data_IF_980513203399
#
_entry.id   IF_980513203399
#
_cell.length_a   1.000
_cell.length_b   1.000
_cell.length_c   1.000
_cell.angle_alpha   90.00
_cell.angle_beta   90.00
_cell.angle_gamma   90.00
#
_symmetry.space_group_name_H-M   'P 1'
#
loop_
_entity.id
_entity.type
_entity.pdbx_description
1 polymer ?
#
# COMPACT_ATOMS: atom_id res chain seq x y z
N UNK A 1 -37.34 14.22 -6.33
CA UNK A 1 -35.57 13.99 -5.65
C UNK A 1 -34.99 12.85 -6.18
N UNK A 2 -34.00 13.27 -7.24
CA UNK A 2 -33.28 12.15 -7.18
C UNK A 2 -33.41 10.63 -6.23
N UNK A 3 -33.33 9.57 -5.89
CA UNK A 3 -32.95 8.23 -5.01
C UNK A 3 -33.45 8.07 -3.91
N UNK A 4 -34.88 9.29 -3.39
CA UNK A 4 -35.25 9.35 -2.68
C UNK A 4 -36.23 7.73 -2.28
N UNK A 5 -36.83 7.35 -2.93
CA UNK A 5 -37.54 6.07 -3.25
C UNK A 5 -36.81 5.00 -2.85
N UNK A 6 -35.16 4.77 -3.23
CA UNK A 6 -34.27 3.92 -3.20
C UNK A 6 -33.54 4.06 -1.88
N UNK A 7 -33.43 5.49 -1.20
CA UNK A 7 -32.99 5.62 -0.10
C UNK A 7 -33.95 4.84 1.33
N UNK A 8 -35.43 5.31 0.94
CA UNK A 8 -36.67 4.68 2.04
C UNK A 8 -36.47 3.16 1.99
N UNK A 9 -36.55 2.70 0.54
CA UNK A 9 -36.27 0.99 0.48
C UNK A 9 -34.76 0.59 1.62
N UNK A 10 -34.07 1.30 1.22
CA UNK A 10 -32.61 0.74 1.57
C UNK A 10 -32.88 1.25 3.45
N UNK A 11 -33.58 1.88 3.92
CA UNK A 11 -33.38 2.25 5.31
C UNK A 11 -34.87 1.56 5.85
N UNK A 12 -35.50 0.95 5.00
CA UNK A 12 -36.50 0.40 5.90
C UNK A 12 -35.55 -0.82 5.80
N UNK A 13 -35.43 -1.38 4.91
CA UNK A 13 -35.13 -3.24 5.03
C UNK A 13 -33.59 -3.06 5.69
N UNK A 14 -32.86 -2.27 5.81
CA UNK A 14 -32.05 -2.23 6.68
C UNK A 14 -32.00 -2.33 8.29
N UNK A 15 -33.16 -1.39 8.68
CA UNK A 15 -33.55 -1.31 10.26
C UNK A 15 -34.37 -2.37 10.58
N UNK A 16 -35.24 -3.19 9.78
CA UNK A 16 -35.84 -3.93 9.71
C UNK A 16 -35.41 -5.35 9.75
N UNK A 17 -33.82 -5.51 8.85
CA UNK A 17 -32.96 -6.83 9.31
C UNK A 17 -32.60 -6.74 10.79
N UNK A 18 -32.35 -5.33 11.08
CA UNK A 18 -31.64 -5.38 12.87
C UNK A 18 -32.26 -5.58 13.90
N UNK A 19 -33.21 -4.53 14.04
CA UNK A 19 -33.94 -4.29 14.65
C UNK A 19 -35.14 -4.91 15.40
N UNK A 20 -35.45 -5.20 16.28
CA UNK A 20 -36.66 -5.61 16.74
C UNK A 20 -37.88 -5.95 16.26
N UNK A 21 -38.64 -6.86 15.51
CA UNK A 21 -39.95 -7.22 15.14
C UNK A 21 -41.26 -6.16 16.22
N UNK A 22 -40.65 -6.22 17.19
CA UNK A 22 -42.10 -5.75 18.18
C UNK A 22 -41.47 -4.34 18.10
N UNK A 23 -40.67 -3.24 17.16
CA UNK A 23 -40.20 -2.19 17.31
C UNK A 23 -40.44 -1.18 16.25
N UNK A 24 -41.95 -1.71 15.66
CA UNK A 24 -42.53 -0.73 14.70
C UNK A 24 -42.02 0.47 14.48
N UNK A 25 -42.74 0.96 15.47
CA UNK A 25 -42.89 2.90 15.85
C UNK A 25 -41.20 2.93 15.87
N UNK A 26 -40.28 2.50 16.02
CA UNK A 26 -38.73 2.81 16.27
C UNK A 26 -38.33 2.72 14.82
N UNK A 27 -38.32 1.95 14.01
CA UNK A 27 -38.24 1.77 12.53
C UNK A 27 -38.80 2.51 11.73
N UNK A 28 -40.35 3.01 11.98
CA UNK A 28 -41.13 4.08 11.10
C UNK A 28 -40.32 5.45 11.41
N UNK A 29 -39.82 5.86 12.79
CA UNK A 29 -39.65 6.93 13.37
C UNK A 29 -37.96 7.40 12.06
N UNK A 30 -37.45 6.59 12.63
CA UNK A 30 -35.49 6.39 11.91
C UNK A 30 -35.51 6.32 10.77
N UNK A 31 -36.97 5.82 9.95
CA UNK A 31 -37.24 5.71 8.31
C UNK A 31 -37.56 6.99 8.18
N UNK A 32 -38.19 7.56 8.34
CA UNK A 32 -38.80 8.90 8.03
C UNK A 32 -37.79 9.98 8.17
N UNK A 33 -37.12 9.91 9.51
CA UNK A 33 -36.04 10.89 9.61
C UNK A 33 -34.77 10.93 8.93
N UNK A 34 -34.43 9.57 8.99
CA UNK A 34 -33.26 9.71 8.11
C UNK A 34 -33.44 10.07 6.20
N UNK A 35 -34.72 9.51 6.20
CA UNK A 35 -35.65 9.61 4.76
C UNK A 35 -35.23 11.52 4.19
N UNK A 36 -36.20 12.12 5.34
CA UNK A 36 -36.01 13.66 5.59
C UNK A 36 -34.66 14.71 5.14
N UNK A 37 -33.54 13.88 6.27
CA UNK A 37 -32.28 14.04 6.25
C UNK A 37 -31.94 14.21 5.12
N UNK A 38 -31.50 13.25 4.55
CA UNK A 38 -30.41 12.39 3.50
C UNK A 38 -30.62 13.67 2.14
N UNK A 39 -30.97 14.36 2.04
CA UNK A 39 -31.49 15.25 0.88
C UNK A 39 -31.00 14.69 -0.66
N UNK A 40 -31.17 13.10 -0.68
CA UNK A 40 -30.91 12.66 -1.45
C UNK A 40 -29.67 12.01 -1.82
N UNK A 41 -29.07 12.56 -0.93
CA UNK A 41 -27.73 11.40 -0.48
C UNK A 41 -27.48 10.25 -0.29
N UNK A 42 -27.37 9.28 -1.09
CA UNK A 42 -27.45 7.69 -0.47
C UNK A 42 -26.20 7.14 0.50
N UNK A 43 -25.00 7.70 0.12
CA UNK A 43 -24.03 8.42 0.72
C UNK A 43 -23.96 8.25 2.02
N UNK A 44 -25.05 9.27 2.28
CA UNK A 44 -25.38 9.75 3.58
C UNK A 44 -26.35 8.85 4.41
N UNK A 45 -26.96 8.54 3.81
CA UNK A 45 -28.29 7.73 4.36
C UNK A 45 -27.28 6.02 4.92
N UNK A 46 -26.72 5.78 4.15
CA UNK A 46 -25.91 4.69 4.51
C UNK A 46 -25.08 4.72 5.72
N UNK A 47 -24.61 5.87 5.48
CA UNK A 47 -23.42 6.17 6.93
C UNK A 47 -24.20 6.46 8.24
N UNK A 48 -25.19 7.30 8.27
CA UNK A 48 -26.27 7.48 9.31
C UNK A 48 -27.09 6.69 9.70
N UNK A 49 -27.69 5.69 8.71
CA UNK A 49 -27.80 4.35 9.30
C UNK A 49 -26.97 3.55 9.67
N UNK A 50 -25.93 2.92 9.45
CA UNK A 50 -24.93 2.27 9.96
C UNK A 50 -24.40 2.50 11.83
N UNK A 51 -24.96 4.57 11.75
CA UNK A 51 -24.07 5.20 12.86
C UNK A 51 -25.42 4.75 14.05
N UNK A 52 -26.73 5.01 13.24
CA UNK A 52 -27.60 4.88 14.47
C UNK A 52 -27.98 2.96 14.97
N UNK A 53 -27.89 2.19 13.75
CA UNK A 53 -27.82 0.95 14.16
C UNK A 53 -26.80 0.54 15.28
N UNK A 54 -25.28 1.00 15.21
CA UNK A 54 -24.85 0.96 16.15
C UNK A 54 -24.55 1.10 17.60
N UNK A 55 -25.32 2.82 17.80
CA UNK A 55 -26.01 2.71 18.70
C UNK A 55 -27.04 2.64 19.49
N UNK A 56 -28.51 1.48 18.90
CA UNK A 56 -28.74 1.23 18.61
C UNK A 56 -28.89 -0.38 19.51
N UNK A 57 -27.76 -0.72 18.82
CA UNK A 57 -26.82 -2.19 19.78
C UNK A 57 -26.44 -1.76 20.87
N UNK A 58 -25.48 -0.60 21.29
CA UNK A 58 -25.19 -0.26 22.95
C UNK A 58 -26.50 -0.13 23.77
N UNK A 59 -27.96 -0.05 23.10
CA UNK A 59 -29.24 0.21 24.27
C UNK A 59 -29.06 1.50 24.17
N UNK A 60 -29.12 2.30 23.21
CA UNK A 60 -29.95 3.71 22.90
C UNK A 60 -30.87 4.08 23.16
N UNK A 61 -31.40 4.80 24.01
CA UNK A 61 -33.43 5.28 23.71
C UNK A 61 -33.60 5.95 22.21
N UNK A 62 -34.64 5.45 21.72
CA UNK A 62 -35.47 5.79 20.51
C UNK A 62 -34.65 7.55 20.58
N UNK A 63 -35.28 8.23 21.50
CA UNK A 63 -34.67 9.63 21.78
C UNK A 63 -33.20 10.21 21.32
N UNK A 64 -32.83 9.70 21.87
CA UNK A 64 -31.14 9.62 21.85
C UNK A 64 -30.78 9.37 20.60
N UNK A 65 -31.10 7.92 19.30
CA UNK A 65 -31.21 8.14 18.36
C UNK A 65 -31.71 9.02 17.37
N UNK A 66 -32.38 9.59 17.34
CA UNK A 66 -33.39 10.88 16.98
C UNK A 66 -32.59 11.78 17.07
N UNK A 67 -32.41 12.12 18.24
CA UNK A 67 -31.31 13.63 18.55
C UNK A 67 -29.81 13.28 17.77
N UNK A 68 -29.45 12.14 17.89
CA UNK A 68 -28.26 11.84 17.26
C UNK A 68 -28.14 11.94 15.51
N UNK A 69 -29.11 11.37 15.04
CA UNK A 69 -29.49 11.53 13.39
C UNK A 69 -29.89 13.27 13.15
N UNK A 70 -30.59 13.86 13.90
CA UNK A 70 -30.92 15.40 13.43
C UNK A 70 -29.20 16.03 14.41
N UNK A 71 -28.42 15.53 14.63
CA UNK A 71 -27.48 16.24 14.87
C UNK A 71 -26.24 16.16 13.65
N UNK A 72 -26.56 15.12 12.82
CA UNK A 72 -25.67 14.78 11.89
C UNK A 72 -25.71 15.89 10.81
N UNK A 73 -24.64 16.63 10.51
CA UNK A 73 -24.41 17.04 9.11
C UNK A 73 -25.23 16.93 8.13
N UNK A 74 -25.64 18.24 6.77
CA UNK A 74 -26.32 17.16 5.69
C UNK A 74 -25.09 17.01 4.92
N UNK A 75 -24.19 18.18 5.16
CA UNK A 75 -22.71 18.33 4.01
C UNK A 75 -21.76 16.60 4.39
N UNK A 76 -21.74 16.40 3.06
CA UNK A 76 -21.16 14.73 3.14
C UNK A 76 -19.48 15.36 4.75
N UNK A 77 -18.78 15.98 4.01
CA UNK A 77 -17.45 16.21 4.78
C UNK A 77 -17.55 16.78 5.50
N UNK A 78 -18.72 17.75 6.23
CA UNK A 78 -18.46 17.75 7.86
C UNK A 78 -19.15 16.54 8.34
N UNK A 79 -20.37 15.69 7.98
CA UNK A 79 -20.45 14.78 7.86
C UNK A 79 -18.82 13.38 8.58
N UNK A 80 -18.56 13.45 7.42
CA UNK A 80 -17.03 12.62 7.98
C UNK A 80 -16.15 12.89 8.86
N UNK A 81 -16.49 14.52 9.23
CA UNK A 81 -15.15 14.97 10.13
C UNK A 81 -16.34 14.84 11.49
N UNK A 82 -17.31 15.27 12.09
CA UNK A 82 -18.01 14.44 12.86
C UNK A 82 -18.17 13.25 13.45
N UNK A 83 -18.33 12.29 12.34
CA UNK A 83 -18.27 10.62 12.55
C UNK A 83 -16.20 10.32 13.04
N UNK A 84 -15.82 10.87 12.14
CA UNK A 84 -14.13 10.78 12.82
C UNK A 84 -13.89 11.05 14.29
N UNK A 85 -14.44 12.28 14.75
CA UNK A 85 -14.16 12.96 16.02
C UNK A 85 -14.91 12.60 17.23
N UNK A 86 -16.38 12.03 16.57
CA UNK A 86 -17.14 11.70 17.85
C UNK A 86 -16.47 10.08 18.65
N UNK A 87 -15.94 9.61 18.31
CA UNK A 87 -14.68 8.51 18.41
C UNK A 87 -14.38 8.46 19.46
N UNK A 88 -14.69 7.96 20.69
CA UNK A 88 -14.13 7.10 21.69
C UNK A 88 -13.37 5.63 21.62
N UNK A 89 -12.90 5.29 20.13
CA UNK A 89 -12.31 3.70 19.85
C UNK A 89 -11.43 4.20 18.58
N UNK A 90 -9.89 3.78 19.65
CA UNK A 90 -8.85 4.07 18.25
C UNK A 90 -7.91 5.09 18.36
N UNK A 91 -6.67 5.01 18.04
CA UNK A 91 -6.16 5.99 18.24
C UNK A 91 -5.96 7.23 17.12
N UNK A 92 -6.89 8.52 17.33
CA UNK A 92 -6.61 9.23 16.10
C UNK A 92 -5.39 9.30 14.83
N UNK A 93 -4.52 9.64 15.64
CA UNK A 93 -2.73 9.13 14.36
C UNK A 93 -3.49 7.67 13.82
N UNK A 94 -3.28 6.79 14.45
CA UNK A 94 -3.81 5.64 13.85
C UNK A 94 -4.85 5.46 12.61
N UNK A 95 -5.62 6.07 12.65
CA UNK A 95 -6.91 6.08 11.90
C UNK A 95 -6.43 7.01 11.03
N UNK A 96 -5.70 8.30 11.26
CA UNK A 96 -4.60 9.13 10.09
C UNK A 96 -3.90 7.99 9.12
N UNK A 97 -3.13 7.52 10.04
CA UNK A 97 -2.30 6.78 8.64
C UNK A 97 -2.67 5.63 8.21
N UNK A 98 -3.66 5.23 8.40
CA UNK A 98 -4.83 4.20 7.89
C UNK A 98 -5.00 4.49 6.73
N UNK A 99 -5.66 5.78 6.82
CA UNK A 99 -5.91 6.42 5.85
C UNK A 99 -5.40 7.15 4.69
N UNK A 100 -3.68 7.32 5.23
CA UNK A 100 -2.53 7.58 4.86
C UNK A 100 -2.38 6.40 3.64
N UNK A 101 -2.05 5.65 4.04
CA UNK A 101 -1.73 4.07 3.33
C UNK A 101 -3.37 3.96 2.24
N UNK A 102 -4.59 3.99 2.70
CA UNK A 102 -5.67 3.69 1.64
C UNK A 102 -5.12 4.64 0.70
N UNK A 103 -4.72 6.09 1.00
CA UNK A 103 -4.94 7.15 -0.19
C UNK A 103 -3.74 7.18 -1.17
N UNK A 104 -2.67 7.13 -0.73
CA UNK A 104 -1.25 6.86 -1.12
C UNK A 104 -0.43 5.55 -1.77
N UNK A 105 -1.05 4.69 -1.29
CA UNK A 105 -0.48 3.75 -1.94
C UNK A 105 -0.50 3.13 -3.44
N UNK A 106 0.62 3.00 -3.74
CA UNK A 106 0.88 2.40 -5.59
C UNK A 106 -0.12 1.60 -6.25
N UNK A 107 -0.66 0.70 -5.53
CA UNK A 107 -1.76 -0.11 -5.62
C UNK A 107 -2.71 -0.61 -4.79
N UNK A 108 -3.58 -0.94 -4.82
CA UNK A 108 -4.82 -1.31 -4.06
C UNK A 108 -3.69 -2.65 -3.18
N UNK A 109 -4.02 -2.49 -1.50
CA UNK A 109 -3.43 -3.33 -0.90
C UNK A 109 -4.28 -4.62 -0.46
N UNK A 110 -3.74 -5.75 -0.02
CA UNK A 110 -4.88 -6.99 0.70
C UNK A 110 -4.75 -7.04 1.58
N UNK A 111 -5.71 -7.57 1.96
CA UNK A 111 -6.04 -7.96 3.39
C UNK A 111 -4.54 -9.03 4.33
N UNK A 112 -3.90 -9.59 3.62
CA UNK A 112 -2.53 -10.38 4.31
C UNK A 112 -1.41 -9.10 4.29
N UNK A 113 -1.28 -7.96 3.84
CA UNK A 113 -0.86 -7.04 3.50
C UNK A 113 -1.23 -5.83 4.72
N UNK A 114 -2.84 -5.28 4.67
CA UNK A 114 -2.96 -4.69 5.66
C UNK A 114 -2.74 -5.69 7.10
N UNK A 115 -2.77 -6.90 7.35
CA UNK A 115 -2.62 -7.05 8.46
C UNK A 115 -1.02 -6.55 9.10
N UNK A 116 -0.33 -6.83 8.07
CA UNK A 116 0.94 -5.73 8.68
C UNK A 116 0.72 -4.69 8.84
N UNK A 117 0.64 -3.79 7.53
CA UNK A 117 0.00 -2.32 7.78
C UNK A 117 -0.19 -2.04 8.97
N UNK A 118 -1.79 -2.46 9.75
CA UNK A 118 -1.89 -2.02 10.71
C UNK A 118 -1.14 -2.55 12.04
N UNK A 119 -0.38 -3.50 12.23
CA UNK A 119 0.70 -3.89 13.17
C UNK A 119 1.48 -2.70 12.98
N UNK A 120 2.08 -2.21 12.25
CA UNK A 120 3.65 -1.44 11.99
C UNK A 120 3.32 0.42 11.96
N UNK A 121 1.73 0.60 11.84
CA UNK A 121 1.36 2.02 12.28
C UNK A 121 0.68 2.43 13.57
N UNK A 122 0.70 1.41 14.52
CA UNK A 122 0.47 1.91 15.56
C UNK A 122 1.37 2.77 16.26
N UNK A 123 1.47 3.41 17.83
CA UNK A 123 2.31 4.30 18.19
C UNK A 123 3.61 3.30 19.02
N UNK A 124 3.27 2.60 19.04
CA UNK A 124 4.42 1.15 19.43
C UNK A 124 4.85 0.19 18.32
N UNK A 125 5.75 0.33 17.52
CA UNK A 125 5.86 -0.49 16.69
C UNK A 125 6.27 -2.10 17.07
N UNK A 126 5.72 -3.21 16.71
CA UNK A 126 6.70 -4.40 17.03
C UNK A 126 8.14 -4.70 16.35
N UNK A 127 9.18 -5.05 17.56
CA UNK A 127 10.21 -5.79 16.95
C UNK A 127 10.18 -6.80 16.52
N UNK A 128 8.86 -7.53 16.21
CA UNK A 128 9.44 -8.51 15.47
C UNK A 128 7.64 -9.12 14.96
N UNK A 129 7.68 -9.77 14.09
CA UNK A 129 6.25 -10.48 14.01
C UNK A 129 6.12 -11.64 15.00
N UNK A 130 7.18 -12.19 15.35
CA UNK A 130 6.73 -13.30 16.84
C UNK A 130 5.83 -12.36 17.56
N UNK A 131 6.68 -11.27 17.88
CA UNK A 131 6.31 -10.28 19.42
C UNK A 131 4.85 -9.58 19.00
N UNK A 132 4.86 -9.02 17.53
CA UNK A 132 3.21 -8.77 16.74
C UNK A 132 2.12 -10.00 17.30
N UNK A 133 2.57 -11.24 16.79
CA UNK A 133 1.26 -12.64 17.33
C UNK A 133 0.89 -12.59 18.64
N UNK A 134 1.77 -12.15 19.73
CA UNK A 134 1.79 -11.97 20.85
C UNK A 134 1.23 -10.92 21.77
N UNK A 135 0.62 -10.02 20.84
CA UNK A 135 0.19 -8.52 21.19
C UNK A 135 -1.22 -8.56 20.97
N UNK A 136 -2.04 -7.87 21.97
CA UNK A 136 -2.90 -7.43 21.85
C UNK A 136 -3.54 -6.88 20.41
N UNK A 137 -2.52 -6.15 19.41
CA UNK A 137 -2.90 -5.55 18.40
C UNK A 137 -2.79 -6.74 16.91
N UNK A 138 -2.72 -7.81 17.41
CA UNK A 138 -2.67 -8.95 16.40
C UNK A 138 -4.25 -9.46 16.07
N UNK A 139 -4.09 -9.67 14.60
CA UNK A 139 -5.67 -9.18 14.21
C UNK A 139 -5.13 -11.27 13.17
N UNK A 140 -6.28 -11.96 13.98
CA UNK A 140 -5.64 -13.61 13.68
C UNK A 140 -6.59 -13.85 12.58
N UNK A 141 -7.67 -13.39 12.01
CA UNK A 141 -8.41 -13.19 10.35
C UNK A 141 -8.65 -12.19 9.93
N UNK A 142 -9.03 -12.25 8.82
CA UNK A 142 -9.08 -11.55 7.62
C UNK A 142 -10.09 -10.75 8.61
N UNK A 143 -11.67 -11.30 8.64
CA UNK A 143 -12.89 -10.74 9.06
C UNK A 143 -12.63 -9.81 10.21
N UNK A 144 -11.74 -10.60 11.14
CA UNK A 144 -11.45 -9.64 12.59
C UNK A 144 -10.49 -8.41 12.10
N UNK A 145 -10.28 -8.29 11.14
CA UNK A 145 -9.13 -7.21 10.74
C UNK A 145 -10.27 -6.26 9.50
N UNK A 146 -11.13 -6.53 8.96
CA UNK A 146 -12.08 -6.25 8.21
C UNK A 146 -12.84 -5.24 9.26
N UNK A 147 -13.58 -6.03 10.14
CA UNK A 147 -14.41 -4.90 11.26
C UNK A 147 -13.59 -4.17 12.12
N UNK A 148 -12.10 -4.31 12.08
CA UNK A 148 -11.22 -3.00 13.02
C UNK A 148 -11.00 -2.20 11.86
N UNK A 149 -10.87 -2.70 10.66
CA UNK A 149 -11.13 -1.43 9.49
C UNK A 149 -12.19 -0.74 9.80
N UNK A 150 -13.55 -1.62 9.60
CA UNK A 150 -14.83 -0.48 9.46
C UNK A 150 -14.96 0.17 11.08
N UNK A 151 -14.92 -0.55 11.53
CA UNK A 151 -14.81 0.42 13.00
C UNK A 151 -13.75 1.41 13.21
N UNK A 152 -12.70 1.48 12.90
CA UNK A 152 -11.78 2.62 13.19
C UNK A 152 -11.74 3.53 12.08
N UNK A 153 -12.49 3.45 10.71
CA UNK A 153 -13.22 4.61 9.84
C UNK A 153 -14.42 4.44 9.84
N UNK A 154 -14.98 4.25 10.73
CA UNK A 154 -16.31 4.50 10.64
C UNK A 154 -17.18 3.94 8.98
N UNK A 155 -16.86 3.30 8.82
CA UNK A 155 -17.50 2.72 7.80
C UNK A 155 -17.11 3.34 6.17
N UNK A 156 -15.94 4.76 6.23
CA UNK A 156 -15.28 4.81 4.95
C UNK A 156 -14.11 4.61 4.68
N UNK A 157 -14.03 3.62 4.95
CA UNK A 157 -13.34 2.23 4.15
C UNK A 157 -14.30 1.32 4.28
N UNK A 158 -14.11 0.76 3.18
CA UNK A 158 -14.82 -1.07 2.90
C UNK A 158 -13.77 -1.73 2.19
N UNK A 159 -14.10 -3.06 2.64
CA UNK A 159 -13.37 -4.55 2.09
C UNK A 159 -14.23 -4.98 0.94
N UNK A 160 -13.19 -4.78 -0.33
CA UNK A 160 -14.15 -5.31 -1.53
C UNK A 160 -12.90 -6.84 -1.97
N UNK A 161 -14.12 -7.61 -2.41
CA UNK A 161 -13.79 -8.43 -3.45
C UNK A 161 -13.76 -8.68 -4.92
N UNK A 162 -13.84 -7.11 -5.46
CA UNK A 162 -14.17 -6.43 -6.81
C UNK A 162 -12.75 -6.76 -7.42
N UNK A 163 -11.46 -7.31 -7.05
CA UNK A 163 -10.15 -7.50 -8.09
C UNK A 163 -10.60 -8.06 -8.93
N UNK A 164 -11.74 -9.09 -9.05
CA UNK A 164 -11.88 -10.12 -10.32
C UNK A 164 -13.39 -9.79 -11.27
N UNK A 165 -13.78 -8.73 -10.94
CA UNK A 165 -15.52 -8.48 -11.78
C UNK A 165 -15.09 -7.77 -13.21
N UNK A 166 -13.88 -7.49 -12.81
CA UNK A 166 -13.22 -6.50 -14.81
C UNK A 166 -12.59 -7.13 -15.36
N UNK A 167 -12.16 -8.57 -15.15
CA UNK A 167 -11.58 -9.19 -16.12
C UNK A 167 -12.01 -10.70 -16.46
N UNK A 168 -13.45 -11.15 -15.59
CA UNK A 168 -14.11 -12.14 -15.83
C UNK A 168 -14.82 -11.90 -17.26
N UNK A 169 -14.90 -10.56 -17.80
CA UNK A 169 -16.01 -10.38 -18.83
C UNK A 169 -15.16 -9.80 -20.32
N UNK A 170 -14.00 -10.21 -20.28
CA UNK A 170 -13.10 -9.92 -21.35
C UNK A 170 -12.41 -10.76 -21.85
N UNK A 171 -11.62 -11.67 -20.82
CA UNK A 171 -10.17 -12.47 -21.71
C UNK A 171 -10.54 -13.95 -20.47
N UNK A 172 -11.28 -14.81 -21.24
CA UNK A 172 -10.94 -16.02 -21.03
C UNK A 172 -9.13 -16.89 -21.44
N UNK A 173 -8.57 -16.80 -20.36
CA UNK A 173 -7.27 -17.30 -20.59
C UNK A 173 -5.78 -15.70 -19.96
N UNK A 174 -5.06 -16.48 -19.35
CA UNK A 174 -4.22 -15.11 -18.47
C UNK A 174 -4.46 -14.71 -17.37
N UNK A 175 -3.84 -14.76 -16.04
CA UNK A 175 -2.96 -15.34 -15.48
C UNK A 175 -2.88 -15.49 -14.31
N UNK A 176 -2.58 -17.52 -14.00
CA UNK A 176 -2.32 -17.93 -12.81
C UNK A 176 -1.38 -17.73 -12.10
N UNK A 177 -0.72 -16.87 -11.68
CA UNK A 177 0.59 -16.23 -11.32
C UNK A 177 0.49 -15.91 -9.80
N UNK A 178 -0.31 -15.03 -9.65
CA UNK A 178 -1.00 -14.72 -8.35
C UNK A 178 -2.20 -15.30 -7.57
N UNK A 179 -2.35 -16.36 -7.61
CA UNK A 179 -3.15 -17.47 -6.79
C UNK A 179 -1.87 -18.22 -5.91
N UNK A 180 -2.22 -17.63 -4.47
CA UNK A 180 -1.70 -18.15 -3.98
C UNK A 180 -2.26 -19.76 -3.98
N UNK A 181 -1.05 -21.06 -3.93
CA UNK A 181 -0.97 -22.33 -3.93
C UNK A 181 -2.52 -22.51 -3.13
N UNK A 182 -4.01 -22.50 -2.86
CA UNK A 182 -4.98 -23.22 -2.00
C UNK A 182 -5.80 -22.75 -2.09
N UNK A 183 -6.36 -21.25 -2.34
CA UNK A 183 -7.99 -21.00 -2.36
C UNK A 183 -8.29 -20.26 -3.89
N UNK A 184 -9.64 -21.17 -4.23
CA UNK A 184 -10.31 -21.08 -5.26
C UNK A 184 -11.59 -19.99 -5.04
N UNK A 185 -11.45 -19.53 -4.09
CA UNK A 185 -12.66 -18.67 -3.58
C UNK A 185 -12.40 -17.41 -3.45
N UNK A 186 -12.43 -16.46 -5.32
CA UNK A 186 -12.17 -14.97 -4.84
C UNK A 186 -12.88 -13.98 -4.04
N UNK A 187 -14.09 -15.02 -3.26
CA UNK A 187 -14.73 -14.54 -2.55
C UNK A 187 -14.28 -14.41 -1.18
N UNK A 188 -13.71 -15.22 -0.62
CA UNK A 188 -13.68 -15.55 0.50
C UNK A 188 -11.83 -16.04 0.78
N UNK A 189 -11.56 -14.94 1.37
CA UNK A 189 -9.95 -15.06 2.02
C UNK A 189 -9.37 -13.22 1.56
N UNK A 190 -7.85 -13.26 1.92
CA UNK A 190 -7.18 -12.43 1.72
C UNK A 190 -6.82 -11.58 0.65
N UNK A 191 -7.07 -12.15 -0.62
CA UNK A 191 -7.37 -11.89 -1.89
C UNK A 191 -8.15 -10.31 -1.48
N UNK A 192 -9.18 -10.24 -0.70
CA UNK A 192 -9.68 -8.95 -0.78
C UNK A 192 -8.74 -7.52 -0.19
N UNK A 193 -9.29 -6.56 -0.81
CA UNK A 193 -8.61 -4.98 -0.81
C UNK A 193 -9.13 -4.11 0.14
N UNK A 194 -8.72 -2.97 0.53
CA UNK A 194 -9.67 -1.92 1.26
C UNK A 194 -9.47 -0.76 0.17
N UNK A 195 -10.31 0.18 0.16
CA UNK A 195 -10.43 1.26 -0.49
C UNK A 195 -11.35 2.30 0.16
N UNK A 196 -11.54 3.22 0.09
CA UNK A 196 -12.49 4.29 0.65
C UNK A 196 -14.29 3.44 -0.28
N UNK A 197 -15.35 4.30 0.15
CA UNK A 197 -16.26 3.71 -0.44
C UNK A 197 -16.68 4.86 -1.23
N UNK A 198 -16.18 6.08 -1.55
CA UNK A 198 -16.43 6.69 -2.71
C UNK A 198 -15.42 7.99 -2.24
N UNK A 199 -15.22 8.53 -3.50
CA UNK A 199 -14.47 9.58 -4.11
C UNK A 199 -14.21 10.65 -3.26
N UNK A 200 -15.64 10.97 -2.68
CA UNK A 200 -15.86 12.45 -1.69
C UNK A 200 -14.97 11.97 -0.07
N UNK A 201 -14.38 11.12 -0.21
CA UNK A 201 -13.77 10.57 1.01
C UNK A 201 -12.38 10.87 0.92
N UNK A 202 -11.62 10.67 -0.70
CA UNK A 202 -10.54 10.95 -1.36
C UNK A 202 -10.17 12.47 -0.85
N UNK A 203 -11.33 13.47 -1.57
CA UNK A 203 -11.41 14.71 -1.67
C UNK A 203 -11.32 15.38 -0.06
N UNK A 204 -12.32 14.69 0.60
CA UNK A 204 -12.05 15.48 1.77
C UNK A 204 -10.52 15.24 2.61
N UNK A 205 -10.16 14.12 2.34
CA UNK A 205 -9.08 14.12 3.03
C UNK A 205 -7.80 15.06 2.76
N UNK A 206 -7.61 15.25 1.48
CA UNK A 206 -6.91 15.48 0.79
C UNK A 206 -6.62 17.20 0.23
N UNK A 207 -7.90 17.08 0.10
CA UNK A 207 -8.32 18.62 -0.44
C UNK A 207 -8.98 19.89 0.57
N UNK A 208 -9.49 18.60 1.10
CA UNK A 208 -10.52 19.62 2.26
C UNK A 208 -10.17 19.45 3.73
N UNK A 209 -8.98 19.38 3.55
CA UNK A 209 -8.08 18.98 5.27
C UNK A 209 -8.92 18.40 6.76
N UNK A 210 -9.27 17.18 6.05
CA UNK A 210 -9.95 15.74 6.96
C UNK A 210 -9.04 14.95 7.72
N UNK A 211 -7.69 15.32 7.18
CA UNK A 211 -6.40 14.64 8.40
C UNK A 211 -6.48 15.49 9.77
N UNK A 212 -6.85 17.06 9.50
CA UNK A 212 -6.81 17.79 10.90
C UNK A 212 -7.68 17.42 11.56
N UNK A 213 -8.70 16.48 11.41
CA UNK A 213 -9.81 16.42 12.41
C UNK A 213 -9.52 15.33 13.00
N UNK A 214 -8.27 14.72 12.71
CA UNK A 214 -7.31 13.46 13.31
C UNK A 214 -6.24 14.04 14.12
N UNK A 215 -6.20 15.00 14.08
CA UNK A 215 -4.69 15.99 14.67
C UNK A 215 -3.44 15.50 14.14
N UNK A 216 -3.73 15.44 12.43
CA UNK A 216 -2.73 15.10 11.48
C UNK A 216 -2.56 16.58 11.18
N UNK A 217 -1.46 17.65 11.25
CA UNK A 217 -1.58 19.21 10.81
C UNK A 217 -0.86 18.70 9.65
N UNK A 218 -1.51 19.13 8.32
CA UNK A 218 -0.49 19.07 6.38
C UNK A 218 -0.47 20.10 5.94
N UNK A 219 0.48 20.55 5.36
CA UNK A 219 0.60 21.49 4.11
C UNK A 219 0.44 21.23 3.31
N UNK A 220 0.64 19.40 2.32
CA UNK A 220 0.66 18.91 1.78
C UNK A 220 0.20 17.57 2.05
N UNK A 221 -0.88 16.99 2.33
CA UNK A 221 -1.69 16.22 2.64
C UNK A 221 -0.96 14.61 1.37
N UNK A 222 -0.78 14.75 0.78
CA UNK A 222 -0.54 13.50 -0.36
C UNK A 222 0.74 13.48 0.17
N UNK A 223 2.01 14.00 0.21
CA UNK A 223 3.22 13.94 0.32
C UNK A 223 3.33 13.70 1.48
N UNK A 224 2.76 13.81 2.65
CA UNK A 224 3.17 13.33 4.04
C UNK A 224 2.19 12.05 4.04
N UNK A 225 1.45 11.88 3.47
CA UNK A 225 1.09 10.39 3.01
C UNK A 225 2.32 8.82 2.34
N UNK A 226 3.23 9.88 1.49
CA UNK A 226 4.09 8.81 0.79
C UNK A 226 5.06 9.30 2.09
N UNK A 227 5.32 9.69 2.76
CA UNK A 227 6.79 10.03 4.15
C UNK A 227 5.61 8.99 5.02
N UNK A 228 4.63 8.80 5.60
CA UNK A 228 4.44 7.63 6.47
C UNK A 228 4.37 6.50 5.49
N UNK A 229 4.28 6.14 4.17
CA UNK A 229 4.06 5.04 3.97
C UNK A 229 5.97 4.07 4.09
N UNK A 230 6.65 5.32 3.69
CA UNK A 230 8.11 5.03 3.40
C UNK A 230 8.80 4.81 4.72
N UNK A 231 8.04 5.36 6.02
CA UNK A 231 8.85 4.78 7.10
C UNK A 231 8.17 3.73 7.88
N UNK A 232 7.03 3.44 7.24
CA UNK A 232 6.36 2.25 7.69
C UNK A 232 6.99 1.00 7.06
N UNK A 233 7.44 0.77 5.66
CA UNK A 233 8.13 0.68 4.47
C UNK A 233 9.96 0.43 5.24
N UNK A 234 9.89 1.14 5.55
CA UNK A 234 11.61 1.06 6.19
C UNK A 234 11.64 -0.03 7.83
N UNK A 235 11.16 0.64 8.39
CA UNK A 235 10.28 -0.05 9.98
C UNK A 235 10.18 -1.36 9.43
N UNK A 236 9.32 -1.89 8.92
CA UNK A 236 8.67 -3.30 8.61
C UNK A 236 10.29 -4.22 7.68
N UNK A 237 10.89 -3.63 6.85
CA UNK A 237 11.99 -3.73 6.12
C UNK A 237 12.96 -4.47 7.28
N UNK A 238 13.17 -3.48 8.42
CA UNK A 238 14.12 -3.59 9.90
C UNK A 238 13.73 -4.85 10.41
N UNK A 239 13.09 -5.50 10.35
CA UNK A 239 12.47 -7.09 11.31
C UNK A 239 13.08 -7.81 11.42
N UNK A 240 13.76 -8.77 12.39
CA UNK A 240 14.95 -9.88 12.06
C UNK A 240 14.41 -10.79 11.69
N UNK A 241 13.23 -11.48 11.34
CA UNK A 241 12.74 -12.37 10.67
C UNK A 241 13.20 -12.30 9.35
N UNK A 242 13.85 -11.27 8.58
CA UNK A 242 14.36 -10.53 7.03
C UNK A 242 15.76 -10.84 7.59
N UNK A 243 16.55 -11.39 8.82
CA UNK A 243 17.85 -10.71 8.72
C UNK A 243 18.53 -11.89 8.07
N UNK A 244 17.91 -13.31 7.95
CA UNK A 244 18.71 -14.43 7.23
C UNK A 244 18.64 -14.71 5.72
N UNK A 245 17.50 -13.53 5.03
CA UNK A 245 17.06 -13.30 3.59
C UNK A 245 17.91 -11.85 3.49
N UNK A 246 18.08 -11.08 3.87
CA UNK A 246 19.21 -9.96 3.57
C UNK A 246 20.76 -10.28 3.32
N UNK A 247 21.15 -11.29 4.54
CA UNK A 247 22.37 -11.91 4.79
C UNK A 247 22.57 -12.97 3.57
N UNK A 248 21.99 -13.55 2.97
CA UNK A 248 21.72 -14.79 1.91
C UNK A 248 22.16 -13.61 0.59
N UNK A 249 21.29 -12.64 0.46
CA UNK A 249 21.13 -11.48 -0.56
C UNK A 249 22.17 -11.22 -0.75
N UNK A 250 23.17 -10.42 0.72
CA UNK A 250 24.27 -10.06 0.31
C UNK A 250 25.39 -11.17 0.03
N UNK A 251 25.22 -12.42 0.92
CA UNK A 251 26.03 -13.32 -0.21
C UNK A 251 26.42 -13.56 -1.45
N UNK A 252 25.09 -13.54 -1.85
CA UNK A 252 25.07 -13.65 -3.68
C UNK A 252 25.56 -12.79 -4.28
N UNK A 253 25.20 -11.37 -3.62
CA UNK A 253 26.00 -10.40 -4.58
C UNK A 253 27.78 -10.05 -4.33
N UNK A 254 28.04 -10.58 -3.09
CA UNK A 254 29.70 -10.69 -3.09
C UNK A 254 29.97 -11.88 -4.13
N UNK A 255 29.24 -12.98 -4.35
CA UNK A 255 29.94 -14.18 -5.46
C UNK A 255 29.73 -13.34 -6.77
N UNK A 256 28.62 -12.66 -6.69
CA UNK A 256 28.39 -12.07 -8.09
C UNK A 256 29.62 -11.06 -8.98
N UNK A 257 30.35 -10.12 -7.83
CA UNK A 257 31.43 -9.21 -7.97
C UNK A 257 32.35 -10.20 -7.71
N UNK A 258 32.78 -10.97 -7.22
CA UNK A 258 33.68 -11.82 -7.47
C UNK A 258 33.86 -12.82 -8.48
N UNK A 259 33.03 -13.40 -9.19
CA UNK A 259 32.64 -13.68 -10.34
C UNK A 259 32.65 -12.75 -11.55
N UNK A 260 32.97 -11.58 -11.76
CA UNK A 260 33.04 -10.72 -12.33
C UNK A 260 34.13 -10.12 -12.64
N UNK A 261 35.14 -9.79 -11.33
CA UNK A 261 36.31 -9.83 -11.06
C UNK A 261 37.27 -10.77 -11.82
N UNK A 262 37.15 -11.92 -11.25
CA UNK A 262 37.54 -13.20 -11.88
C UNK A 262 37.54 -13.36 -13.74
N UNK A 263 36.37 -12.98 -13.96
CA UNK A 263 36.49 -12.69 -15.39
C UNK A 263 36.94 -11.62 -16.17
N UNK A 264 37.67 -10.67 -15.37
CA UNK A 264 38.17 -9.71 -15.90
C UNK A 264 39.82 -10.02 -15.76
N UNK A 265 40.56 -11.20 -15.42
CA UNK A 265 41.81 -11.09 -14.96
C UNK A 265 42.34 -12.24 -15.82
N UNK A 266 41.73 -12.66 -17.43
CA UNK A 266 42.63 -12.84 -18.66
C UNK A 266 43.60 -12.01 -19.15
N UNK A 267 44.65 -12.01 -18.59
CA UNK A 267 46.12 -11.53 -18.83
C UNK A 267 46.30 -11.10 -20.34
N UNK A 268 45.74 -10.29 -21.14
CA UNK A 268 46.76 -9.69 -22.06
C UNK A 268 48.03 -8.82 -21.60
N UNK A 269 49.52 -9.99 -21.98
CA UNK A 269 50.68 -9.37 -21.80
C UNK A 269 50.88 -8.40 -23.46
N UNK A 270 51.25 -6.98 -23.26
CA UNK A 270 52.66 -6.21 -24.20
C UNK A 270 52.74 -4.71 -23.88
N UNK A 271 54.14 -4.97 -23.61
CA UNK A 271 54.81 -3.62 -23.87
C UNK A 271 54.63 -2.43 -23.19
N UNK A 272 55.84 -1.97 -22.37
CA UNK A 272 56.19 -0.79 -22.24
C UNK A 272 56.74 -0.23 -23.51
N UNK A 273 57.25 1.59 -23.29
CA UNK A 273 57.30 2.36 -22.77
C UNK A 273 56.79 4.05 -23.50
N UNK A 274 56.21 5.67 -22.95
CA UNK A 274 57.64 5.83 -21.88
C UNK A 274 56.75 6.71 -21.23
N UNK A 275 57.05 6.90 -20.19
CA UNK A 275 57.22 8.21 -18.76
C UNK A 275 56.75 9.33 -19.43
N UNK A 276 56.05 9.96 -18.74
CA UNK A 276 55.97 11.64 -18.71
C UNK A 276 55.42 11.13 -17.21
N UNK A 277 56.07 12.72 -16.16
CA UNK A 277 55.56 12.53 -15.15
C UNK A 277 54.88 12.92 -14.15
N UNK A 278 53.98 12.27 -13.43
CA UNK A 278 52.79 12.79 -12.80
C UNK A 278 52.85 13.27 -11.40
N UNK A 279 52.47 14.71 -11.75
CA UNK A 279 52.37 15.92 -10.41
C UNK A 279 50.53 15.10 -9.69
N UNK A 280 51.04 15.22 -8.98
CA UNK A 280 49.91 14.48 -7.91
C UNK A 280 49.04 16.04 -7.31
N UNK A 281 47.22 15.95 -7.63
CA UNK A 281 47.08 16.95 -7.37
C UNK A 281 45.56 15.77 -6.95
N UNK A 282 45.57 15.90 -5.47
CA UNK A 282 44.59 15.22 -4.62
C UNK A 282 42.84 15.82 -5.11
N UNK A 283 42.40 15.54 -5.74
CA UNK A 283 40.77 15.88 -5.49
C UNK A 283 39.97 14.84 -5.13
N UNK A 284 39.62 15.21 -3.53
CA UNK A 284 38.61 14.10 -3.47
C UNK A 284 37.05 14.19 -3.83
N UNK A 285 37.22 13.01 -4.78
CA UNK A 285 36.14 12.92 -5.56
C UNK A 285 35.30 11.45 -5.00
N UNK A 286 34.49 12.18 -3.92
CA UNK A 286 33.11 10.71 -3.01
C UNK A 286 32.12 11.33 -3.63
N UNK A 287 32.00 9.99 -4.99
CA UNK A 287 30.87 9.63 -5.68
C UNK A 287 29.07 10.28 -4.63
N UNK A 288 29.03 11.62 -5.06
CA UNK A 288 27.25 11.71 -4.97
C UNK A 288 26.78 10.88 -6.26
N UNK A 289 26.17 10.01 -6.05
CA UNK A 289 25.07 9.03 -6.71
C UNK A 289 23.92 9.43 -6.78
N UNK A 290 23.84 11.03 -7.41
CA UNK A 290 22.25 11.09 -7.65
C UNK A 290 21.88 10.50 -8.58
N UNK A 291 20.54 9.83 -8.26
CA UNK A 291 20.15 9.28 -9.26
C UNK A 291 19.26 10.29 -10.70
N UNK A 292 19.81 10.50 -11.30
CA UNK A 292 19.84 11.55 -12.15
C UNK A 292 19.08 10.83 -13.62
N UNK A 293 18.36 9.58 -13.58
CA UNK A 293 17.94 8.70 -14.26
C UNK A 293 16.53 8.56 -14.57
N UNK A 294 15.38 9.75 -13.97
CA UNK A 294 13.97 9.87 -13.79
C UNK A 294 13.61 10.83 -14.31
N UNK A 295 13.94 11.30 -15.78
CA UNK A 295 13.37 12.56 -16.20
C UNK A 295 12.75 11.01 -17.28
N UNK A 296 11.71 10.56 -16.93
CA UNK A 296 11.23 10.27 -18.49
C UNK A 296 9.42 9.29 -17.56
N UNK A 297 9.28 9.76 -16.14
CA UNK A 297 7.47 9.50 -15.98
C UNK A 297 6.69 10.29 -16.79
N UNK A 298 5.40 9.95 -17.20
CA UNK A 298 4.65 10.82 -17.39
C UNK A 298 3.68 11.67 -16.00
N UNK A 299 3.52 12.84 -15.95
CA UNK A 299 2.68 13.38 -15.21
C UNK A 299 2.23 12.78 -14.29
N UNK A 300 2.51 12.14 -12.88
CA UNK A 300 1.76 11.71 -11.94
C UNK A 300 0.45 12.54 -11.45
N UNK A 301 -0.95 11.73 -12.35
CA UNK A 301 -1.91 12.59 -12.11
C UNK A 301 -2.36 11.73 -11.07
N UNK A 302 -2.71 12.31 -9.95
CA UNK A 302 -3.39 11.95 -8.58
C UNK A 302 -5.02 11.47 -8.97
N UNK A 303 -5.76 11.98 -9.38
CA UNK A 303 -7.42 12.11 -10.13
C UNK A 303 -7.17 10.52 -10.39
N UNK A 304 -6.74 10.23 -11.70
CA UNK A 304 -6.76 9.34 -12.55
C UNK A 304 -6.29 7.68 -11.82
N UNK A 305 -5.87 7.48 -11.16
CA UNK A 305 -5.57 6.97 -9.76
C UNK A 305 -6.22 5.98 -9.04
N UNK A 306 -7.30 7.48 -8.40
CA UNK A 306 -8.15 7.45 -7.55
C UNK A 306 -9.45 6.56 -8.45
N UNK A 307 -9.91 7.88 -9.73
CA UNK A 307 -10.69 7.25 -10.56
C UNK A 307 -10.66 6.08 -10.83
N UNK A 308 -9.18 4.99 -11.24
CA UNK A 308 -9.32 3.87 -11.59
C UNK A 308 -9.34 2.73 -10.74
N UNK A 309 -9.10 3.44 -8.97
CA UNK A 309 -9.69 2.66 -8.36
C UNK A 309 -11.17 2.59 -7.69
N UNK A 310 -11.85 4.02 -8.28
CA UNK A 310 -13.54 3.70 -7.90
C UNK A 310 -14.19 2.77 -9.16
N UNK A 311 -13.31 3.34 -10.81
CA UNK A 311 -14.14 2.58 -11.50
C UNK A 311 -13.67 1.44 -11.64
N UNK A 312 -12.66 0.62 -11.46
CA UNK A 312 -11.93 -0.49 -11.50
C UNK A 312 -11.32 -0.51 -12.88
N UNK A 313 -10.87 0.33 -12.94
CA UNK A 313 -9.95 0.44 -14.58
C UNK A 313 -8.83 0.11 -13.82
N UNK A 314 -8.20 -0.99 -15.29
CA UNK A 314 -6.65 -1.37 -15.62
C UNK A 314 -5.82 -0.88 -15.49
N UNK A 315 -4.93 -0.47 -14.26
CA UNK A 315 -3.34 0.04 -14.68
C UNK A 315 -2.63 -0.65 -15.59
N UNK A 316 -2.82 -0.14 -16.79
CA UNK A 316 -2.10 -0.74 -18.36
C UNK A 316 -0.74 -1.86 -17.40
N UNK A 317 -0.88 -2.52 -17.37
CA UNK A 317 0.24 -3.73 -17.48
C UNK A 317 0.79 -4.02 -18.86
N UNK A 318 2.44 -3.23 -19.10
CA UNK A 318 2.99 -3.82 -20.16
C UNK A 318 3.01 -5.33 -19.89
N UNK A 319 1.93 -6.08 -21.12
CA UNK A 319 1.99 -7.28 -21.06
C UNK A 319 1.65 -7.76 -22.90
N UNK A 320 3.35 -7.28 -23.10
CA UNK A 320 3.50 -7.94 -24.85
C UNK A 320 4.21 -9.48 -24.43
N UNK A 321 3.35 -10.28 -24.39
CA UNK A 321 3.08 -11.70 -24.28
C UNK A 321 3.82 -12.25 -26.00
N UNK A 322 5.15 -12.92 -25.30
CA UNK A 322 6.03 -13.21 -26.80
C UNK A 322 6.05 -14.99 -26.82
N UNK A 323 5.11 -15.62 -27.61
CA UNK A 323 5.24 -16.88 -27.77
C UNK A 323 6.20 -17.79 -27.46
N UNK A 324 6.81 -19.20 -27.52
CA UNK A 324 7.80 -20.20 -27.41
C UNK A 324 9.19 -19.59 -26.84
N UNK A 325 9.53 -20.47 -25.54
CA UNK A 325 11.03 -20.55 -25.25
C UNK A 325 10.51 -22.79 -24.52
N UNK A 326 11.88 -22.77 -26.05
CA UNK A 326 12.46 -24.38 -25.80
C UNK A 326 13.16 -24.11 -24.47
N UNK A 327 12.70 -25.17 -23.41
CA UNK A 327 13.38 -25.61 -22.71
C UNK A 327 15.15 -26.18 -23.40
N UNK A 328 16.31 -25.23 -22.57
CA UNK A 328 17.12 -25.89 -22.51
C UNK A 328 17.99 -26.07 -21.13
N UNK A 329 18.17 -27.18 -20.46
CA UNK A 329 18.69 -26.62 -18.83
C UNK A 329 20.10 -26.65 -19.36
N UNK A 330 20.70 -26.00 -17.91
CA UNK A 330 22.46 -25.69 -18.41
C UNK A 330 22.41 -26.48 -17.10
N UNK A 331 23.69 -27.07 -17.75
CA UNK A 331 24.67 -27.94 -16.54
C UNK A 331 25.16 -27.62 -15.15
N UNK A 332 24.65 -28.55 -14.00
CA UNK A 332 25.50 -28.59 -13.31
C UNK A 332 26.81 -28.35 -12.76
N UNK A 333 27.20 -26.97 -11.97
CA UNK A 333 28.73 -26.61 -11.34
C UNK A 333 28.50 -26.05 -10.01
N UNK A 334 28.60 -26.93 -8.81
CA UNK A 334 28.32 -26.64 -7.51
C UNK A 334 28.23 -24.95 -7.29
N UNK A 335 26.99 -24.54 -6.94
CA UNK A 335 26.52 -23.97 -5.80
C UNK A 335 26.58 -24.85 -4.30
N UNK A 336 27.25 -24.43 -3.71
CA UNK A 336 27.25 -25.11 -1.73
C UNK A 336 26.37 -24.74 -1.57
N UNK A 337 25.51 -25.55 -0.81
CA UNK A 337 23.92 -25.61 -0.57
C UNK A 337 23.32 -24.26 0.45
N UNK A 338 22.69 -23.71 -0.60
CA UNK A 338 21.64 -22.83 0.24
C UNK A 338 20.58 -23.71 0.04
N UNK A 339 20.61 -23.63 1.61
CA UNK A 339 19.33 -24.61 2.12
C UNK A 339 18.21 -23.27 1.97
N UNK A 340 17.27 -23.26 1.18
CA UNK A 340 16.22 -22.44 1.19
C UNK A 340 15.74 -22.89 2.72
N UNK A 341 15.83 -22.30 3.61
CA UNK A 341 15.23 -21.83 4.26
C UNK A 341 13.66 -21.13 4.14
N UNK A 342 12.62 -21.65 4.68
CA UNK A 342 11.46 -21.02 4.33
C UNK A 342 11.39 -20.23 5.78
N UNK A 343 10.60 -18.48 5.30
CA UNK A 343 10.77 -18.04 6.85
C UNK A 343 9.99 -18.27 8.10
N UNK A 344 10.03 -18.23 9.30
CA UNK A 344 9.49 -18.49 9.52
C UNK A 344 8.41 -18.37 9.86
N UNK A 345 7.59 -16.94 9.65
CA UNK A 345 6.77 -16.22 9.54
C UNK A 345 6.23 -15.89 8.12
N UNK A 346 4.87 -15.72 7.30
CA UNK A 346 4.94 -15.14 6.14
C UNK A 346 4.66 -13.83 6.16
N UNK A 347 5.88 -12.70 5.80
CA UNK A 347 5.78 -11.64 5.34
C UNK A 347 5.17 -10.91 4.25
N UNK A 348 3.83 -11.10 4.47
CA UNK A 348 2.81 -10.30 2.94
C UNK A 348 3.01 -9.09 2.72
N UNK A 349 3.67 -8.06 2.93
CA UNK A 349 4.08 -6.78 3.11
C UNK A 349 5.32 -6.75 2.40
N UNK A 350 6.17 -7.50 2.38
CA UNK A 350 7.64 -7.57 2.20
C UNK A 350 7.71 -6.94 0.72
N UNK A 351 6.79 -7.46 -0.26
CA UNK A 351 6.99 -7.47 -2.17
C UNK A 351 6.91 -6.17 -1.96
N UNK A 352 5.75 -5.16 -1.65
CA UNK A 352 5.41 -4.03 -1.34
C UNK A 352 6.41 -3.00 -0.92
N UNK A 353 6.95 -3.38 0.14
CA UNK A 353 7.84 -2.95 1.14
C UNK A 353 8.94 -2.45 0.31
N UNK A 354 9.54 -3.67 -0.32
CA UNK A 354 10.96 -3.76 -1.37
C UNK A 354 10.73 -2.82 -2.98
N UNK A 355 9.71 -3.43 -3.13
CA UNK A 355 9.61 -2.82 -4.85
C UNK A 355 8.76 -1.52 -4.96
N UNK A 356 8.41 -0.48 -3.79
CA UNK A 356 7.16 1.07 -3.53
C UNK A 356 7.90 1.57 -2.68
N UNK A 357 8.91 1.07 -2.18
CA UNK A 357 9.79 2.56 -0.99
C UNK A 357 10.18 3.25 -1.79
N UNK A 358 11.20 3.20 -2.75
CA UNK A 358 11.68 4.32 -3.16
C UNK A 358 10.59 5.14 -4.01
N UNK A 359 9.64 4.73 -4.55
CA UNK A 359 8.68 5.88 -4.98
C UNK A 359 8.32 6.77 -3.88
N UNK A 360 7.59 6.20 -2.79
CA UNK A 360 7.69 6.80 -1.68
C UNK A 360 8.25 7.96 -1.27
N UNK A 361 9.41 7.17 -0.92
CA UNK A 361 10.58 7.90 -0.47
C UNK A 361 10.76 9.32 -1.56
N UNK A 362 11.63 9.19 -2.75
CA UNK A 362 11.07 10.13 -3.58
C UNK A 362 9.71 11.10 -4.18
N UNK A 363 8.63 10.59 -4.16
CA UNK A 363 7.22 11.60 -3.54
C UNK A 363 7.26 12.64 -2.49
N UNK A 364 7.85 11.97 -1.25
CA UNK A 364 8.11 12.22 0.11
C UNK A 364 8.81 13.40 -0.42
N UNK A 365 10.35 13.37 -0.62
CA UNK A 365 11.46 14.52 -1.43
C UNK A 365 10.77 15.44 -1.97
N UNK A 366 9.54 15.74 -2.75
CA UNK A 366 8.74 17.07 -3.32
C UNK A 366 8.15 18.19 -2.53
N UNK A 367 8.32 17.87 -0.97
CA UNK A 367 7.76 18.64 -0.53
C UNK A 367 9.04 20.30 -0.25
N UNK A 368 8.64 21.06 -0.72
CA UNK A 368 8.95 22.34 -0.60
C UNK A 368 9.85 22.35 0.69
N UNK A 369 8.42 22.22 1.68
CA UNK A 369 8.32 23.01 3.60
C UNK A 369 8.55 21.61 4.28
N UNK A 370 9.55 20.92 3.63
CA UNK A 370 9.35 19.37 4.58
C UNK A 370 9.19 19.43 5.66
N UNK A 371 8.10 19.03 6.53
CA UNK A 371 7.08 18.48 7.70
C UNK A 371 8.82 17.85 8.75
N UNK A 372 8.22 17.95 9.89
CA UNK A 372 9.57 16.76 10.86
C UNK A 372 9.84 15.85 10.49
N UNK A 373 8.31 15.23 10.10
CA UNK A 373 8.24 13.38 9.56
C UNK A 373 8.95 13.24 8.44
N UNK A 374 9.12 14.39 7.27
CA UNK A 374 10.04 13.88 6.03
C UNK A 374 11.64 14.25 6.04
N UNK A 375 12.09 14.92 7.32
CA UNK A 375 13.11 15.55 8.28
C UNK A 375 13.55 14.28 8.73
N UNK A 376 12.53 13.80 9.72
CA UNK A 376 13.32 12.13 9.89
C UNK A 376 13.58 11.51 9.05
N UNK A 377 12.60 11.11 7.80
CA UNK A 377 12.76 10.05 7.15
C UNK A 377 13.66 10.40 5.85
N UNK A 378 14.58 11.97 6.09
CA UNK A 378 15.36 11.81 5.37
C UNK A 378 16.62 11.77 6.19
N UNK A 379 16.68 11.94 7.23
CA UNK A 379 17.85 11.95 8.47
C UNK A 379 17.77 9.75 8.64
N UNK A 380 17.23 9.19 8.65
CA UNK A 380 17.04 8.07 8.41
C UNK A 380 17.69 7.25 7.03
N UNK A 381 17.20 7.93 5.71
CA UNK A 381 18.21 7.90 4.85
C UNK A 381 19.18 8.25 5.04
N UNK A 382 19.65 8.75 5.74
CA UNK A 382 21.36 9.41 6.29
C UNK A 382 21.89 8.25 6.51
N UNK A 383 21.26 6.92 7.54
CA UNK A 383 22.13 5.98 7.98
C UNK A 383 22.64 5.18 6.36
N UNK A 384 24.07 4.91 6.98
CA UNK A 384 24.73 3.56 5.77
C UNK A 384 23.80 2.44 6.10
N UNK A 385 23.67 2.21 7.53
CA UNK A 385 23.08 0.69 7.92
C UNK A 385 21.62 0.48 6.85
N UNK A 386 21.25 1.39 7.17
CA UNK A 386 19.77 1.78 6.54
C UNK A 386 20.15 1.25 4.76
N UNK A 387 20.88 1.87 4.03
CA UNK A 387 20.91 2.03 3.04
C UNK A 387 21.42 0.55 2.45
N UNK A 388 22.37 -0.27 3.31
CA UNK A 388 23.09 -1.40 2.94
C UNK A 388 22.16 -2.58 2.98
N UNK A 389 21.31 -2.57 3.89
CA UNK A 389 20.39 -3.36 3.74
C UNK A 389 18.80 -3.13 2.49
N UNK A 390 18.72 -1.97 2.58
CA UNK A 390 17.53 -1.67 1.29
C UNK A 390 18.22 -1.89 0.06
N UNK A 391 19.57 -1.63 -0.20
CA UNK A 391 20.19 -2.14 -1.31
C UNK A 391 20.28 -3.75 -1.51
N UNK A 392 20.56 -4.48 -0.72
CA UNK A 392 20.59 -6.02 -0.42
C UNK A 392 19.36 -6.50 -0.90
N UNK A 393 17.88 -5.79 -0.29
CA UNK A 393 16.51 -5.96 -0.24
C UNK A 393 16.05 -5.60 -1.56
N UNK A 394 16.86 -4.56 -2.33
CA UNK A 394 16.21 -4.00 -3.41
C UNK A 394 16.77 -4.35 -5.43
N UNK A 395 17.98 -5.32 -4.56
CA UNK A 395 18.63 -5.93 -6.09
C UNK A 395 18.35 -6.11 -7.33
N UNK A 396 16.54 -7.31 -6.64
CA UNK A 396 15.88 -7.97 -7.52
C UNK A 396 14.94 -6.95 -8.78
N UNK A 397 15.00 -5.73 -8.32
CA UNK A 397 13.97 -4.42 -9.22
C UNK A 397 14.72 -4.08 -10.50
N UNK A 398 16.56 -3.77 -10.06
CA UNK A 398 17.46 -3.69 -11.15
C UNK A 398 17.76 -5.08 -11.81
N UNK A 399 17.95 -6.15 -11.32
CA UNK A 399 18.11 -7.14 -11.93
C UNK A 399 17.33 -7.83 -13.30
N UNK A 400 15.78 -7.54 -12.57
CA UNK A 400 14.78 -7.80 -13.60
C UNK A 400 14.23 -6.31 -14.92
N UNK A 401 14.50 -5.17 -14.31
CA UNK A 401 14.72 -4.05 -15.06
C UNK A 401 15.70 -3.92 -15.70
N UNK A 402 17.35 -4.79 -15.63
CA UNK A 402 18.77 -4.47 -16.44
C UNK A 402 17.99 -5.96 -17.56
N UNK A 403 17.25 -7.12 -17.30
CA UNK A 403 17.02 -7.94 -18.30
C UNK A 403 16.03 -7.44 -19.35
N UNK A 404 15.11 -6.54 -18.57
CA UNK A 404 14.29 -6.17 -19.13
C UNK A 404 14.37 -5.16 -20.65
N UNK A 405 15.45 -3.99 -19.90
CA UNK A 405 15.98 -3.48 -20.76
C UNK A 405 17.21 -3.90 -21.78
N UNK A 406 17.60 -4.97 -21.69
CA UNK A 406 18.59 -6.16 -22.59
C UNK A 406 17.75 -6.94 -23.28
N UNK A 407 16.58 -7.31 -22.72
CA UNK A 407 15.56 -7.91 -23.96
C UNK A 407 14.88 -7.23 -25.11
N UNK A 408 14.77 -5.78 -24.50
CA UNK A 408 13.98 -5.13 -25.40
C UNK A 408 15.46 -4.63 -26.75
N UNK A 409 16.44 -4.20 -26.01
CA UNK A 409 17.56 -3.54 -26.80
C UNK A 409 17.73 -4.90 -27.92
N UNK A 410 17.83 -6.20 -27.53
CA UNK A 410 18.19 -7.54 -27.97
C UNK A 410 17.10 -7.43 -29.07
N UNK A 411 15.39 -7.38 -28.83
CA UNK A 411 14.51 -7.44 -29.60
C UNK A 411 14.56 -6.22 -30.30
N UNK A 412 15.00 -5.20 -30.17
CA UNK A 412 15.03 -3.97 -31.53
C UNK A 412 16.80 -3.73 -32.06
N UNK A 413 17.27 -5.00 -32.04
CA UNK A 413 19.09 -5.31 -32.88
C UNK A 413 19.18 -4.08 -32.35
N UNK A 414 19.37 -3.60 -31.22
CA UNK A 414 20.44 -2.46 -30.59
C UNK A 414 21.55 -3.02 -29.56
N UNK A 415 22.26 -4.37 -29.94
CA UNK A 415 23.26 -4.70 -28.85
C UNK A 415 24.40 -3.17 -28.91
N UNK A 416 24.66 -3.01 -27.72
CA UNK A 416 25.65 -2.58 -27.47
C UNK A 416 27.03 -3.47 -27.57
N UNK A 417 28.30 -3.03 -28.16
CA UNK A 417 29.16 -3.93 -28.75
C UNK A 417 29.80 -4.55 -28.15
N UNK A 418 29.91 -5.79 -28.06
CA UNK A 418 30.50 -7.34 -26.98
C UNK A 418 32.15 -6.49 -27.40
N UNK A 419 32.50 -5.93 -25.92
CA UNK A 419 33.42 -5.71 -25.59
C UNK A 419 34.21 -7.23 -25.78
N UNK A 420 35.69 -7.38 -26.74
CA UNK A 420 36.27 -8.26 -26.77
C UNK A 420 37.13 -8.21 -25.65
#
# INVERSE_FOLDING_TARGET
>A
MYNGNDILNYTTQRLNTRMSTNETHWRTSLTEKIHSLSSGSFLWAVLVVDETLARYDEGTSLSGLMRRIEDMPIELEELYGKMLTTTAYGDSLVIGKMFQWVLAANRPLRLDEWHHILAFIQPSKPASLASWRKSESFTETDDQLERKIKNLSRGLLEVSNKQHDILAEKNGEVSSINAGAGSLDHEEGSARVVRVIHRSVYDFFIFKGGFRSLGLESVNPLLDCHCTIANTCIDYLFIPELDEYVVARQRVNMASLVSASLCSETSFKSEEPPNVQVERQQQGRGSRNTFEDLEALPPWQPFEVVENWLAGGVLSSYADSIPGSIKRSASHESLVAATSQVLSDYPALLVYAITEVMLHVDLARLDPNPTEKTQHLLARLGDDGIWKRLRALQQERRTRKKTAEWLEAVAQNRLPPLSK
#
